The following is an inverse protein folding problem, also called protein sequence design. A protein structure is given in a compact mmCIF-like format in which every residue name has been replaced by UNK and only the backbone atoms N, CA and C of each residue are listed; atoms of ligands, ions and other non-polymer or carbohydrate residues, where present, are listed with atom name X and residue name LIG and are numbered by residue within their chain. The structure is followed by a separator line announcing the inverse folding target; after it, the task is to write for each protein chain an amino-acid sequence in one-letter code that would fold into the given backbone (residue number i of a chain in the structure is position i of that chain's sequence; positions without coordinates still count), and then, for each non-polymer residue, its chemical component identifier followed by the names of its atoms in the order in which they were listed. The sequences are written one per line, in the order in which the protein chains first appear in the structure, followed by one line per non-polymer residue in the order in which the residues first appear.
data_IF_567310426128
#
_entry.id   IF_567310426128
#
_cell.length_a   1.000
_cell.length_b   1.000
_cell.length_c   1.000
_cell.angle_alpha   90.00
_cell.angle_beta   90.00
_cell.angle_gamma   90.00
#
_symmetry.space_group_name_H-M   'P 1'
#
loop_
_entity.id
_entity.type
_entity.pdbx_description
1 polymer ?
#
# COMPACT_ATOMS: atom_id res chain seq x y z
N UNK A 1 -10.06 37.53 64.21
CA UNK A 1 -10.03 35.99 62.84
C UNK A 1 -10.93 35.38 61.84
N UNK A 2 -11.02 36.01 60.83
CA UNK A 2 -11.89 36.14 59.79
C UNK A 2 -11.60 34.45 59.34
N UNK A 3 -12.78 34.17 59.57
CA UNK A 3 -13.18 32.34 59.09
C UNK A 3 -13.37 32.82 57.52
N UNK A 4 -12.73 31.74 56.83
CA UNK A 4 -12.89 31.89 55.53
C UNK A 4 -14.19 30.46 54.78
N UNK A 5 -15.51 30.92 54.27
CA UNK A 5 -16.29 30.02 53.94
C UNK A 5 -15.72 29.50 52.57
N UNK A 6 -15.36 28.29 52.57
CA UNK A 6 -14.48 27.44 51.35
C UNK A 6 -15.81 26.76 50.86
N UNK A 7 -16.04 27.66 50.12
CA UNK A 7 -17.71 27.03 49.00
C UNK A 7 -17.02 25.68 48.38
N UNK A 8 -17.14 24.35 48.19
CA UNK A 8 -17.47 23.06 47.90
C UNK A 8 -18.23 23.11 46.69
N UNK A 9 -17.83 23.49 45.37
CA UNK A 9 -18.59 23.40 44.49
C UNK A 9 -19.53 22.06 44.22
N UNK A 10 -19.82 20.98 44.37
CA UNK A 10 -20.62 19.83 43.84
C UNK A 10 -20.75 20.09 42.73
N UNK A 11 -19.59 18.91 42.12
CA UNK A 11 -20.42 18.91 40.32
C UNK A 11 -21.78 17.79 40.31
N UNK A 12 -22.41 18.70 39.91
CA UNK A 12 -23.36 18.35 39.04
C UNK A 12 -23.60 16.81 37.94
N UNK A 13 -23.70 15.67 38.44
CA UNK A 13 -23.02 14.29 37.11
C UNK A 13 -24.27 14.42 35.90
N UNK A 14 -23.56 15.41 35.15
CA UNK A 14 -25.09 15.61 34.13
C UNK A 14 -25.17 14.24 33.48
N UNK A 15 -26.35 13.83 33.59
CA UNK A 15 -26.94 12.49 32.42
C UNK A 15 -25.80 12.38 31.30
N UNK A 16 -25.61 11.16 30.89
CA UNK A 16 -24.50 11.07 29.96
C UNK A 16 -24.83 10.58 28.57
N UNK A 17 -25.54 11.59 28.04
CA UNK A 17 -26.30 11.81 26.64
C UNK A 17 -25.26 11.18 25.63
N UNK A 18 -25.56 9.42 25.86
CA UNK A 18 -24.46 8.77 24.89
C UNK A 18 -24.97 9.09 23.03
N UNK A 19 -24.49 9.80 22.82
CA UNK A 19 -24.44 10.44 21.09
C UNK A 19 -24.46 8.52 20.06
N UNK A 20 -25.69 8.66 19.44
CA UNK A 20 -25.73 7.47 18.41
C UNK A 20 -24.64 8.35 17.47
N UNK A 21 -24.23 7.16 16.06
CA UNK A 21 -23.48 7.49 15.20
C UNK A 21 -24.94 7.45 13.87
N UNK A 22 -24.60 8.72 13.09
CA UNK A 22 -25.50 9.12 12.52
C UNK A 22 -24.95 9.17 10.81
N UNK A 23 -25.75 8.52 10.39
CA UNK A 23 -24.92 7.97 8.80
C UNK A 23 -25.00 9.62 8.09
N UNK A 24 -25.56 10.88 8.13
CA UNK A 24 -25.44 11.91 7.59
C UNK A 24 -23.49 12.79 8.11
N UNK A 25 -22.69 11.94 9.24
CA UNK A 25 -21.18 12.03 8.73
C UNK A 25 -20.65 11.80 8.16
N UNK A 26 -21.67 10.53 7.69
CA UNK A 26 -20.38 10.00 6.20
C UNK A 26 -20.27 11.20 4.92
N UNK A 27 -21.45 11.88 5.09
CA UNK A 27 -21.32 13.09 3.90
C UNK A 27 -20.29 14.04 4.37
N UNK A 28 -19.81 14.32 5.55
CA UNK A 28 -19.07 15.14 5.86
C UNK A 28 -17.78 14.42 6.23
N UNK A 29 -17.81 13.52 6.62
CA UNK A 29 -16.15 12.21 6.43
C UNK A 29 -16.43 11.27 5.76
N UNK A 30 -15.63 11.45 4.78
CA UNK A 30 -15.80 9.95 3.58
C UNK A 30 -14.92 9.12 4.28
N UNK A 31 -14.56 9.06 5.11
CA UNK A 31 -13.52 8.09 4.91
C UNK A 31 -13.71 7.45 6.20
N UNK A 32 -15.48 7.91 6.99
CA UNK A 32 -15.77 7.50 8.42
C UNK A 32 -17.04 6.41 7.68
N UNK A 33 -17.43 5.62 8.58
CA UNK A 33 -18.08 4.09 8.56
C UNK A 33 -18.87 4.35 9.55
N UNK A 34 -20.24 3.70 9.67
CA UNK A 34 -20.57 2.68 11.00
C UNK A 34 -19.47 1.53 11.73
N UNK A 35 -19.23 1.41 12.44
CA UNK A 35 -18.97 0.12 13.55
C UNK A 35 -20.02 -0.68 13.61
N UNK A 36 -18.82 -2.03 13.44
CA UNK A 36 -19.46 -3.14 13.90
C UNK A 36 -19.73 -3.40 15.26
N UNK A 37 -19.30 -2.54 15.82
CA UNK A 37 -19.10 -2.89 17.50
C UNK A 37 -20.29 -2.61 18.11
N UNK A 38 -21.05 -1.43 17.72
CA UNK A 38 -22.53 -0.57 18.04
C UNK A 38 -22.55 0.64 17.81
N UNK A 39 -23.22 1.33 18.40
CA UNK A 39 -24.07 2.62 17.67
C UNK A 39 -23.39 3.61 18.33
N UNK A 40 -22.71 3.57 19.38
CA UNK A 40 -21.88 4.52 19.85
C UNK A 40 -20.49 4.66 19.11
N UNK A 41 -20.01 3.72 18.33
CA UNK A 41 -18.72 4.04 17.52
C UNK A 41 -18.76 4.01 16.13
N UNK A 42 -17.73 4.65 15.75
CA UNK A 42 -17.69 4.84 13.94
C UNK A 42 -16.37 3.97 13.41
N UNK A 43 -16.67 3.93 12.65
CA UNK A 43 -15.20 2.77 11.86
C UNK A 43 -14.58 4.13 11.00
N UNK A 44 -13.32 4.13 11.01
CA UNK A 44 -12.26 4.84 10.44
C UNK A 44 -11.51 4.18 9.23
N UNK A 45 -12.19 3.95 8.07
CA UNK A 45 -11.53 3.60 6.70
C UNK A 45 -10.02 3.36 6.66
N UNK A 46 -9.24 4.77 6.94
CA UNK A 46 -7.81 4.63 6.74
C UNK A 46 -6.98 4.19 7.77
N UNK A 47 -7.30 4.44 9.55
CA UNK A 47 -7.23 3.81 10.41
C UNK A 47 -6.93 2.31 11.00
N UNK A 48 -8.37 1.82 10.17
CA UNK A 48 -8.75 0.83 10.60
C UNK A 48 -9.12 -0.21 12.05
N UNK A 49 -10.28 1.60 12.51
CA UNK A 49 -10.13 1.32 14.02
C UNK A 49 -11.37 2.41 14.19
N UNK A 50 -12.16 1.21 15.32
CA UNK A 50 -13.13 1.86 16.11
C UNK A 50 -12.53 3.24 16.65
N UNK A 51 -13.78 4.27 16.21
CA UNK A 51 -13.65 5.42 17.48
C UNK A 51 -14.72 5.52 18.17
N UNK A 52 -14.67 6.04 19.93
CA UNK A 52 -15.59 6.16 20.24
C UNK A 52 -16.27 7.50 20.03
N UNK A 53 -17.57 7.53 20.13
CA UNK A 53 -18.77 8.29 19.85
C UNK A 53 -19.59 8.47 20.63
N UNK A 54 -19.47 8.24 21.66
CA UNK A 54 -20.06 8.93 22.74
C UNK A 54 -20.54 10.41 23.41
N UNK A 55 -19.49 11.10 23.54
CA UNK A 55 -19.96 12.68 23.21
C UNK A 55 -19.65 13.44 22.08
N UNK A 56 -20.82 12.52 20.74
CA UNK A 56 -20.54 12.83 19.54
C UNK A 56 -19.29 13.77 18.42
N UNK A 57 -19.26 14.47 17.73
CA UNK A 57 -18.27 14.85 16.85
C UNK A 57 -17.14 15.65 17.47
N UNK A 58 -16.94 15.72 18.73
CA UNK A 58 -16.27 16.38 18.91
C UNK A 58 -14.69 15.13 19.02
N UNK A 59 -15.16 14.12 19.15
CA UNK A 59 -14.06 12.68 19.33
C UNK A 59 -13.11 12.55 17.45
N UNK A 60 -14.42 12.77 16.69
CA UNK A 60 -14.27 12.36 15.63
C UNK A 60 -12.89 13.48 14.92
N UNK A 61 -13.42 14.74 15.40
CA UNK A 61 -12.33 15.65 15.39
C UNK A 61 -11.48 15.77 15.95
N UNK A 62 -11.00 15.00 17.06
CA UNK A 62 -9.68 14.68 18.06
C UNK A 62 -9.17 13.60 17.36
N UNK A 63 -9.71 12.47 16.55
CA UNK A 63 -9.07 11.02 15.42
C UNK A 63 -8.43 12.00 14.71
N UNK A 64 -9.16 13.07 13.78
CA UNK A 64 -8.26 13.43 12.44
C UNK A 64 -7.33 13.97 13.13
N UNK A 65 -6.73 14.99 13.82
CA UNK A 65 -5.46 15.10 14.73
C UNK A 65 -4.84 14.18 15.34
N UNK A 66 -4.97 12.77 15.69
CA UNK A 66 -3.97 12.07 15.96
C UNK A 66 -2.76 11.58 14.98
N UNK A 67 -1.70 11.56 15.54
CA UNK A 67 -0.82 10.91 14.48
C UNK A 67 -0.78 9.73 14.18
N UNK A 68 -1.97 8.48 14.52
CA UNK A 68 -1.88 7.65 13.21
C UNK A 68 -2.72 8.06 12.26
N UNK A 69 -3.94 8.73 12.25
CA UNK A 69 -4.49 9.36 11.54
C UNK A 69 -4.02 9.93 10.31
N UNK A 70 -2.93 11.20 11.23
CA UNK A 70 -1.71 11.59 9.82
C UNK A 70 -1.05 10.77 9.24
N UNK A 71 -0.35 9.70 9.94
CA UNK A 71 0.63 8.42 9.14
C UNK A 71 -0.23 7.90 8.39
N UNK A 72 -1.50 7.39 8.54
CA UNK A 72 -2.14 7.16 7.97
C UNK A 72 -2.85 7.53 6.56
N UNK A 73 -2.91 8.29 6.52
CA UNK A 73 -3.31 9.68 5.24
C UNK A 73 -2.01 9.90 4.69
N UNK A 74 -0.83 10.02 4.72
CA UNK A 74 0.33 9.88 4.26
C UNK A 74 0.60 8.73 3.45
N UNK A 75 0.70 7.60 4.57
CA UNK A 75 1.27 6.13 3.51
C UNK A 75 0.39 6.04 2.57
N UNK A 76 -1.03 6.06 2.73
CA UNK A 76 -2.31 6.25 1.35
C UNK A 76 -2.18 6.78 0.53
N UNK A 77 -1.71 8.16 0.78
CA UNK A 77 -1.11 9.14 -0.33
C UNK A 77 -0.27 8.50 -1.37
N UNK A 78 1.07 8.25 -0.98
CA UNK A 78 2.12 7.86 -1.06
C UNK A 78 2.40 6.05 -2.06
N UNK A 79 0.87 5.18 -1.93
CA UNK A 79 1.05 3.93 -2.51
C UNK A 79 0.31 4.33 -3.78
N UNK A 80 1.33 3.57 -4.74
CA UNK A 80 0.70 3.33 -5.88
C UNK A 80 -1.12 2.31 -5.89
N UNK A 81 -1.61 3.19 -6.73
CA UNK A 81 -2.77 2.29 -7.09
C UNK A 81 -2.37 0.55 -7.63
N UNK A 82 -2.81 -0.77 -6.91
CA UNK A 82 -2.72 -1.91 -7.58
C UNK A 82 -2.80 -1.97 -9.16
N UNK A 83 -3.90 -1.61 -9.32
CA UNK A 83 -3.95 -1.43 -10.94
C UNK A 83 -2.57 -0.57 -11.60
N UNK A 84 -2.24 0.06 -11.40
CA UNK A 84 -0.72 0.29 -11.95
C UNK A 84 0.63 -0.60 -11.85
N UNK A 85 0.39 -1.46 -11.36
CA UNK A 85 1.10 -2.23 -10.93
C UNK A 85 0.81 -3.33 -11.86
N UNK A 86 -0.02 -3.66 -11.95
CA UNK A 86 -0.76 -4.79 -12.84
C UNK A 86 -1.00 -4.80 -14.67
N UNK A 87 -0.86 -3.35 -14.90
CA UNK A 87 -1.26 -2.44 -16.27
C UNK A 87 0.44 -2.49 -16.62
N UNK A 88 1.60 -2.43 -16.06
CA UNK A 88 2.59 -2.29 -16.85
C UNK A 88 2.74 -3.53 -17.84
N UNK A 89 2.04 -3.92 -18.79
CA UNK A 89 2.80 -4.84 -19.56
C UNK A 89 4.29 -4.15 -20.18
N UNK A 90 5.20 -5.01 -19.35
CA UNK A 90 6.48 -4.55 -19.82
C UNK A 90 6.74 -5.08 -20.81
N UNK A 91 7.21 -3.79 -22.49
CA UNK A 91 7.41 -3.95 -23.77
C UNK A 91 7.82 -5.96 -23.71
N UNK A 92 7.34 -5.80 -24.95
CA UNK A 92 7.13 -7.45 -25.09
C UNK A 92 9.06 -7.74 -24.73
N UNK A 93 9.63 -6.79 -25.70
CA UNK A 93 10.66 -7.19 -26.16
C UNK A 93 11.95 -7.69 -24.65
N UNK A 94 11.14 -7.41 -23.64
CA UNK A 94 12.06 -7.77 -22.52
C UNK A 94 11.65 -9.51 -22.54
N UNK A 95 10.14 -9.58 -22.36
CA UNK A 95 10.03 -11.19 -21.90
C UNK A 95 10.25 -11.88 -23.23
N UNK A 96 10.27 -11.30 -24.42
CA UNK A 96 11.03 -12.65 -25.25
C UNK A 96 12.58 -13.14 -25.48
N UNK A 97 12.98 -11.80 -24.76
CA UNK A 97 15.06 -12.24 -25.00
C UNK A 97 14.97 -12.90 -23.22
N UNK A 98 14.22 -12.87 -22.66
CA UNK A 98 14.26 -13.97 -21.58
C UNK A 98 13.73 -15.10 -21.88
N UNK A 99 13.32 -15.06 -22.76
CA UNK A 99 12.52 -16.76 -23.07
C UNK A 99 13.60 -17.26 -23.81
N UNK A 100 14.07 -16.12 -24.88
CA UNK A 100 15.21 -16.71 -25.83
C UNK A 100 16.41 -17.26 -24.85
N UNK A 101 16.73 -16.52 -24.07
CA UNK A 101 17.96 -16.81 -23.15
C UNK A 101 17.57 -18.15 -22.62
N UNK A 102 16.16 -18.46 -21.76
CA UNK A 102 15.96 -19.73 -21.33
C UNK A 102 15.96 -20.85 -22.10
N UNK A 103 15.49 -20.88 -23.10
CA UNK A 103 15.79 -21.93 -24.58
C UNK A 103 16.83 -22.15 -24.48
N UNK A 104 17.97 -21.25 -24.80
CA UNK A 104 19.57 -21.64 -24.93
C UNK A 104 20.21 -22.13 -23.55
N UNK A 105 19.93 -21.90 -22.42
CA UNK A 105 19.88 -22.33 -21.43
C UNK A 105 19.38 -24.03 -21.33
N UNK A 106 18.54 -24.25 -21.49
CA UNK A 106 17.78 -25.45 -21.71
C UNK A 106 18.95 -26.44 -23.18
N UNK A 107 18.53 -25.55 -24.34
CA UNK A 107 19.78 -26.41 -24.74
C UNK A 107 21.31 -27.27 -24.61
N UNK A 108 21.87 -25.97 -23.62
CA UNK A 108 23.01 -26.45 -23.26
C UNK A 108 22.84 -27.28 -21.98
N UNK A 109 22.14 -27.18 -21.20
CA UNK A 109 21.62 -28.16 -20.09
C UNK A 109 21.64 -30.18 -20.53
N UNK A 110 20.47 -29.55 -21.57
CA UNK A 110 20.26 -30.99 -22.62
C UNK A 110 21.07 -31.65 -23.17
N UNK A 111 22.37 -30.64 -23.39
CA UNK A 111 23.40 -31.50 -24.38
C UNK A 111 24.84 -31.54 -23.51
N UNK A 112 24.53 -31.15 -22.54
CA UNK A 112 25.74 -31.61 -21.23
C UNK A 112 26.94 -30.45 -22.01
N UNK A 113 26.42 -29.37 -22.19
CA UNK A 113 27.41 -28.74 -23.10
C UNK A 113 27.95 -27.19 -22.24
N UNK A 114 29.46 -27.25 -22.28
CA UNK A 114 29.97 -25.86 -21.34
C UNK A 114 28.98 -24.77 -21.46
N UNK A 115 28.28 -23.75 -20.14
CA UNK A 115 27.50 -22.77 -20.11
C UNK A 115 28.62 -21.48 -20.90
N UNK A 116 30.48 -21.25 -20.50
CA UNK A 116 30.90 -20.82 -21.92
C UNK A 116 30.45 -20.12 -23.01
N UNK A 117 29.79 -21.24 -23.77
CA UNK A 117 29.36 -21.80 -25.04
C UNK A 117 28.17 -20.43 -25.32
N UNK A 118 27.68 -20.01 -24.28
CA UNK A 118 25.96 -19.34 -24.15
C UNK A 118 26.68 -17.99 -24.37
N UNK A 119 28.26 -17.90 -23.97
CA UNK A 119 28.44 -16.25 -24.29
C UNK A 119 28.96 -16.08 -25.75
N UNK A 120 29.18 -16.86 -26.07
CA UNK A 120 29.95 -16.82 -27.65
C UNK A 120 28.29 -17.18 -28.58
N UNK A 121 27.85 -17.64 -27.87
CA UNK A 121 26.46 -17.88 -29.45
C UNK A 121 25.91 -16.82 -28.91
N UNK A 122 25.63 -15.93 -28.09
CA UNK A 122 25.15 -14.57 -28.00
C UNK A 122 25.68 -13.71 -28.92
N UNK A 123 26.98 -13.73 -28.41
CA UNK A 123 27.51 -12.49 -29.97
C UNK A 123 27.37 -13.48 -31.36
N UNK A 124 27.35 -14.77 -31.57
CA UNK A 124 26.88 -15.08 -32.73
C UNK A 124 25.47 -14.82 -33.28
N UNK A 125 24.46 -14.77 -32.28
CA UNK A 125 22.88 -14.62 -32.23
C UNK A 125 22.60 -12.97 -32.73
N UNK A 126 23.58 -11.90 -32.25
CA UNK A 126 23.73 -10.26 -32.37
C UNK A 126 24.17 -10.49 -34.28
N UNK A 127 25.47 -11.38 -34.46
CA UNK A 127 25.87 -11.35 -35.71
C UNK A 127 24.54 -11.65 -36.72
N UNK A 128 23.71 -12.46 -36.41
CA UNK A 128 23.23 -13.31 -37.65
C UNK A 128 21.72 -12.65 -37.66
N UNK A 129 21.61 -11.79 -36.43
CA UNK A 129 19.90 -11.17 -36.62
C UNK A 129 20.26 -10.02 -36.37
N UNK A 130 20.87 -8.75 -37.04
CA UNK A 130 21.00 -7.59 -36.92
C UNK A 130 19.89 -6.67 -36.75
N UNK A 131 18.19 -7.55 -37.52
CA UNK A 131 17.24 -7.02 -37.88
C UNK A 131 16.47 -6.81 -36.31
N UNK A 132 16.69 -7.59 -35.19
CA UNK A 132 15.57 -7.74 -34.35
C UNK A 132 16.26 -7.11 -32.89
N UNK A 133 15.52 -6.49 -32.31
CA UNK A 133 15.98 -5.63 -31.24
C UNK A 133 15.98 -6.37 -29.95
N UNK A 134 15.38 -8.02 -30.36
CA UNK A 134 15.14 -9.02 -29.30
C UNK A 134 16.34 -9.49 -29.23
N UNK A 135 17.37 -9.93 -30.12
CA UNK A 135 18.51 -10.49 -30.30
C UNK A 135 19.73 -9.35 -29.88
N UNK A 136 19.36 -8.16 -29.68
CA UNK A 136 20.17 -7.11 -29.15
C UNK A 136 20.26 -7.47 -27.23
N UNK A 137 18.76 -7.35 -27.14
CA UNK A 137 18.44 -7.55 -26.02
C UNK A 137 18.71 -8.84 -25.16
N UNK A 138 19.33 -9.72 -26.09
CA UNK A 138 19.94 -11.24 -25.27
C UNK A 138 20.66 -10.35 -25.20
N UNK A 139 21.49 -10.72 -23.65
CA UNK A 139 22.59 -10.49 -22.87
C UNK A 139 22.63 -12.09 -22.41
N UNK A 140 23.70 -12.80 -22.18
CA UNK A 140 24.32 -14.21 -21.50
C UNK A 140 25.89 -13.70 -21.35
N UNK A 141 25.82 -12.72 -20.28
CA UNK A 141 27.36 -12.20 -18.99
C UNK A 141 26.97 -12.97 -17.98
N UNK A 142 27.97 -13.43 -17.94
CA UNK A 142 28.46 -14.13 -16.36
C UNK A 142 28.44 -12.75 -15.39
N UNK A 143 27.15 -12.77 -14.54
CA UNK A 143 27.38 -11.66 -13.66
C UNK A 143 28.39 -12.16 -12.41
N UNK A 144 29.41 -11.40 -11.63
CA UNK A 144 30.38 -11.63 -11.26
C UNK A 144 29.82 -12.15 -9.96
N UNK A 145 29.63 -13.07 -9.58
CA UNK A 145 29.12 -13.76 -7.58
C UNK A 145 30.68 -12.99 -6.56
#
# INVERSE_FOLDING_TARGET
MLAVLVRLKKKLKSADYTQKYKRDWEKEWKWLQSSKKGPTYAWCKFCSCDILIARGKGEIKKHITTAKHIKSISTIKSQPSVASVFGKKSKNIDEKAKEGVLRLAGFIAEHNLPIRLMEHISNLVKSICTDSEIAEAIKCIRTKM
#
